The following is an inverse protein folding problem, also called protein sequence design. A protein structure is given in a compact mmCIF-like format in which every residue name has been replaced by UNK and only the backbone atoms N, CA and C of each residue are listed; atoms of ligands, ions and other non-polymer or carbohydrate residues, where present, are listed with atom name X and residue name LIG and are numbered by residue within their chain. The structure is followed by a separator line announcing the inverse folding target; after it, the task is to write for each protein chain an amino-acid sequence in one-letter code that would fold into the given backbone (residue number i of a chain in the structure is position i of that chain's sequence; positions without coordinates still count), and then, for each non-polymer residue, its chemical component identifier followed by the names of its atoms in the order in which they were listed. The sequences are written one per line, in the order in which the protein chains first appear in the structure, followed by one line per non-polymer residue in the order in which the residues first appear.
data_IF_504589154269
#
_entry.id   IF_504589154269
#
_cell.length_a   1.000
_cell.length_b   1.000
_cell.length_c   1.000
_cell.angle_alpha   90.00
_cell.angle_beta   90.00
_cell.angle_gamma   90.00
#
_symmetry.space_group_name_H-M   'P 1'
#
loop_
_entity.id
_entity.type
_entity.pdbx_description
1 polymer ?
#
# COMPACT_ATOMS: atom_id res chain seq x y z
N UNK A 1 16.51 -9.95 -20.50
CA UNK A 1 15.83 -10.73 -19.93
C UNK A 1 14.83 -10.25 -19.81
N UNK A 2 13.44 -11.19 -19.11
CA UNK A 2 12.10 -10.87 -19.17
C UNK A 2 11.57 -11.66 -18.39
N UNK A 3 10.78 -11.40 -17.23
CA UNK A 3 9.89 -11.80 -16.18
C UNK A 3 8.56 -12.82 -17.18
N UNK A 4 8.70 -13.93 -16.35
CA UNK A 4 6.62 -14.73 -16.58
C UNK A 4 6.45 -14.00 -15.44
N UNK A 5 4.99 -13.43 -16.05
CA UNK A 5 3.98 -13.53 -14.94
C UNK A 5 2.50 -14.58 -14.67
N UNK A 6 2.51 -14.40 -14.07
CA UNK A 6 0.70 -15.21 -13.01
C UNK A 6 0.07 -14.43 -12.32
N UNK A 7 -1.09 -14.33 -12.73
CA UNK A 7 -1.98 -13.90 -12.35
C UNK A 7 -2.75 -14.78 -11.05
N UNK A 8 -2.91 -14.25 -9.92
CA UNK A 8 -3.48 -14.99 -8.61
C UNK A 8 -5.34 -14.92 -8.69
N UNK A 9 -6.25 -15.45 -8.29
CA UNK A 9 -7.68 -15.25 -8.40
C UNK A 9 -8.37 -13.85 -8.61
N UNK A 10 -7.47 -12.65 -7.88
CA UNK A 10 -7.53 -11.30 -7.61
C UNK A 10 -7.20 -10.48 -8.60
N UNK A 11 -6.85 -11.06 -9.90
CA UNK A 11 -6.29 -10.17 -11.17
C UNK A 11 -4.77 -9.53 -10.61
N UNK A 12 -3.66 -9.85 -9.44
CA UNK A 12 -2.66 -9.40 -8.85
C UNK A 12 -2.39 -10.01 -10.00
N UNK A 13 -1.06 -9.29 -10.44
CA UNK A 13 0.39 -9.91 -11.45
C UNK A 13 1.83 -10.23 -10.44
N UNK A 14 2.01 -11.19 -10.37
CA UNK A 14 3.25 -11.87 -9.81
C UNK A 14 3.83 -12.51 -10.64
N UNK A 15 5.15 -12.50 -10.68
CA UNK A 15 6.47 -12.67 -11.53
C UNK A 15 6.65 -14.24 -10.68
N UNK A 16 7.00 -15.33 -11.60
CA UNK A 16 7.17 -16.50 -11.73
C UNK A 16 8.25 -16.93 -10.43
N UNK A 17 9.36 -16.03 -10.98
CA UNK A 17 10.79 -15.71 -10.16
C UNK A 17 10.44 -15.55 -8.88
N UNK A 18 11.19 -16.43 -8.26
CA UNK A 18 11.32 -15.70 -6.60
C UNK A 18 12.33 -15.51 -5.76
N UNK A 19 13.35 -15.42 -6.52
CA UNK A 19 14.69 -14.91 -6.25
C UNK A 19 15.22 -13.27 -7.07
N UNK A 20 15.33 -13.41 -7.92
CA UNK A 20 15.38 -11.99 -9.44
C UNK A 20 14.12 -11.81 -9.65
N UNK A 21 13.41 -10.33 -8.87
CA UNK A 21 12.17 -9.92 -9.44
C UNK A 21 12.00 -8.63 -9.12
N UNK A 22 11.16 -7.81 -9.68
CA UNK A 22 10.30 -6.57 -9.42
C UNK A 22 9.88 -6.68 -7.80
N UNK A 23 9.83 -7.65 -7.32
CA UNK A 23 8.93 -7.55 -6.06
C UNK A 23 9.64 -8.29 -4.87
N UNK A 24 10.97 -8.38 -5.52
CA UNK A 24 11.82 -9.31 -4.25
C UNK A 24 12.54 -7.69 -3.08
N UNK A 25 13.16 -8.19 -2.02
CA UNK A 25 13.66 -7.46 -1.39
C UNK A 25 14.34 -6.10 -1.61
N UNK A 26 14.65 -5.23 -1.40
CA UNK A 26 15.51 -3.47 -1.52
C UNK A 26 16.85 -4.36 -2.36
N UNK A 27 17.87 -5.21 -2.16
CA UNK A 27 18.40 -5.64 -2.95
C UNK A 27 18.42 -6.29 -4.15
N UNK A 28 17.81 -6.91 -4.38
CA UNK A 28 16.94 -7.18 -5.27
C UNK A 28 16.64 -6.62 -6.60
N UNK A 29 16.05 -5.24 -6.26
CA UNK A 29 15.09 -4.82 -7.12
C UNK A 29 16.41 -3.35 -7.62
N UNK A 30 17.25 -3.11 -6.56
CA UNK A 30 18.67 -2.31 -7.25
C UNK A 30 19.19 -3.08 -8.14
N UNK A 31 19.62 -4.27 -8.17
CA UNK A 31 19.88 -4.89 -9.32
C UNK A 31 19.29 -5.02 -10.92
N UNK A 32 18.39 -4.60 -10.71
CA UNK A 32 16.76 -4.51 -11.62
C UNK A 32 16.98 -2.91 -13.17
N UNK A 33 17.50 -3.39 -14.25
CA UNK A 33 17.70 -2.07 -14.97
C UNK A 33 16.65 -2.18 -16.15
N UNK A 34 16.53 -1.42 -17.12
CA UNK A 34 16.01 -1.34 -17.76
C UNK A 34 16.55 -1.83 -19.02
N UNK A 35 16.08 -2.36 -20.23
CA UNK A 35 17.19 -3.20 -21.07
C UNK A 35 17.72 -1.97 -22.08
N UNK A 36 16.73 -1.01 -22.16
CA UNK A 36 16.97 0.08 -23.10
C UNK A 36 16.56 1.80 -22.43
N UNK A 37 17.75 2.58 -22.81
CA UNK A 37 17.88 3.57 -21.69
C UNK A 37 17.07 4.39 -22.48
N UNK A 38 16.85 5.74 -21.63
CA UNK A 38 15.82 6.89 -22.45
C UNK A 38 16.62 7.86 -21.54
N UNK A 39 16.99 8.85 -22.93
CA UNK A 39 17.92 10.23 -22.70
C UNK A 39 17.30 11.10 -21.52
N UNK A 40 17.98 11.81 -20.94
CA UNK A 40 17.59 12.51 -20.11
C UNK A 40 18.21 14.42 -20.76
N UNK A 41 17.34 14.95 -21.10
CA UNK A 41 17.35 15.94 -22.09
C UNK A 41 17.61 17.38 -21.42
N UNK A 42 16.90 17.37 -20.09
CA UNK A 42 16.56 18.66 -19.47
C UNK A 42 16.44 18.78 -18.16
N UNK A 43 16.03 19.81 -17.07
CA UNK A 43 15.61 19.54 -15.52
C UNK A 43 14.64 19.14 -15.36
N UNK A 44 13.31 19.11 -16.82
CA UNK A 44 12.14 18.35 -16.04
C UNK A 44 12.48 16.80 -16.61
N UNK A 45 13.34 16.68 -17.49
CA UNK A 45 13.21 14.69 -17.17
C UNK A 45 14.36 14.60 -16.04
N UNK A 46 14.78 15.25 -15.49
CA UNK A 46 15.64 14.71 -14.15
C UNK A 46 14.81 14.93 -12.79
N UNK A 47 13.96 15.39 -12.98
CA UNK A 47 12.97 16.10 -11.76
C UNK A 47 12.14 14.73 -11.14
N UNK A 48 11.87 13.90 -11.80
CA UNK A 48 11.41 12.45 -10.97
C UNK A 48 12.56 11.73 -10.65
N UNK A 49 14.10 11.64 -11.47
CA UNK A 49 15.31 10.66 -10.93
C UNK A 49 15.43 11.44 -9.54
N UNK A 50 15.23 13.16 -9.17
CA UNK A 50 15.98 13.66 -8.23
C UNK A 50 14.45 13.09 -7.17
N UNK A 51 12.99 13.26 -7.03
CA UNK A 51 11.80 13.03 -6.94
C UNK A 51 12.49 11.11 -6.08
N UNK A 52 12.84 10.45 -7.43
CA UNK A 52 12.96 8.91 -6.67
C UNK A 52 13.90 8.64 -6.30
N UNK A 53 15.30 9.52 -6.18
CA UNK A 53 16.29 9.55 -4.86
C UNK A 53 15.63 10.09 -3.34
N UNK A 54 14.93 11.18 -3.45
CA UNK A 54 14.80 11.98 -2.38
C UNK A 54 13.57 10.72 -1.57
N UNK A 55 12.89 9.57 -2.29
CA UNK A 55 11.74 8.90 -2.06
C UNK A 55 12.67 7.64 -1.23
N UNK A 56 13.66 7.18 -1.86
CA UNK A 56 14.66 6.16 -1.56
C UNK A 56 15.15 6.36 -0.34
N UNK A 57 15.78 7.81 -0.37
CA UNK A 57 16.29 8.03 1.16
C UNK A 57 15.57 7.78 1.96
N UNK A 58 14.15 8.58 2.16
CA UNK A 58 13.39 8.72 2.79
C UNK A 58 12.55 10.02 3.09
N UNK A 59 13.24 11.32 2.15
CA UNK A 59 12.64 12.45 2.14
C UNK A 59 11.20 12.54 1.17
N UNK A 60 10.09 11.69 1.70
CA UNK A 60 8.96 11.38 1.13
C UNK A 60 7.94 12.08 1.51
N UNK A 61 7.68 13.15 2.27
CA UNK A 61 6.94 14.05 3.11
C UNK A 61 7.06 15.10 2.46
N UNK A 62 8.06 15.80 2.18
CA UNK A 62 7.99 17.10 1.61
C UNK A 62 7.61 17.32 0.23
N UNK A 63 7.18 18.83 -0.72
CA UNK A 63 6.87 18.69 -2.04
C UNK A 63 8.08 18.14 -2.43
N UNK A 64 6.95 18.38 -3.48
CA UNK A 64 8.13 17.70 -5.19
C UNK A 64 9.28 18.70 -5.30
N UNK A 65 9.51 19.68 -5.46
CA UNK A 65 10.43 20.69 -5.79
C UNK A 65 11.60 20.89 -3.93
N UNK A 66 11.03 20.62 -2.82
CA UNK A 66 11.49 20.11 -1.73
C UNK A 66 12.77 19.15 -2.11
N UNK A 67 12.23 17.92 -3.10
CA UNK A 67 13.08 16.70 -3.28
C UNK A 67 13.80 16.94 -4.43
N UNK A 68 13.34 17.53 -5.31
CA UNK A 68 14.13 17.99 -6.18
C UNK A 68 15.26 18.63 -5.60
N UNK A 69 15.19 20.07 -5.31
CA UNK A 69 16.30 21.05 -4.27
C UNK A 69 17.09 19.66 -3.47
N UNK A 70 16.37 19.10 -2.46
CA UNK A 70 17.36 18.27 -1.97
C UNK A 70 18.35 17.31 -2.65
N UNK A 71 18.17 16.48 -3.72
CA UNK A 71 19.16 15.88 -4.64
C UNK A 71 20.08 16.46 -5.14
N UNK A 72 20.15 17.86 -5.79
CA UNK A 72 20.65 18.64 -5.96
C UNK A 72 21.58 19.69 -4.77
N UNK A 73 21.05 19.92 -3.84
CA UNK A 73 21.91 20.47 -2.49
C UNK A 73 22.77 18.99 -1.70
N UNK A 74 22.79 17.91 -1.98
CA UNK A 74 23.23 16.44 -1.77
C UNK A 74 24.27 15.94 -3.04
N UNK A 75 24.36 17.06 -4.06
CA UNK A 75 25.15 16.01 -4.92
C UNK A 75 26.68 16.37 -4.55
N UNK A 76 27.26 16.26 -3.68
CA UNK A 76 28.95 16.61 -2.65
C UNK A 76 28.56 15.20 -2.47
N UNK A 77 27.37 14.59 -1.52
CA UNK A 77 27.39 13.74 -1.09
C UNK A 77 27.17 12.38 -2.07
N UNK A 78 26.33 11.89 -2.70
CA UNK A 78 26.12 11.12 -3.87
C UNK A 78 27.46 11.02 -4.88
N UNK A 79 27.76 12.53 -4.80
CA UNK A 79 29.04 11.97 -5.94
C UNK A 79 30.25 11.32 -5.26
N UNK A 80 30.75 11.69 -3.87
CA UNK A 80 31.40 10.82 -3.23
C UNK A 80 30.68 9.41 -2.87
N UNK A 81 30.11 9.15 -2.40
CA UNK A 81 29.11 7.74 -2.45
C UNK A 81 29.14 7.02 -3.64
N UNK A 82 29.09 7.52 -4.61
CA UNK A 82 29.31 6.79 -6.22
C UNK A 82 30.71 6.55 -6.66
N UNK A 83 31.50 7.47 -6.14
CA UNK A 83 33.20 7.55 -5.90
C UNK A 83 33.91 5.82 -5.24
N UNK A 84 33.57 6.24 -4.36
CA UNK A 84 34.53 5.34 -3.13
C UNK A 84 32.84 4.76 -2.09
N UNK A 85 31.75 3.72 -2.32
CA UNK A 85 30.76 3.24 -1.99
C UNK A 85 31.46 2.55 -0.41
N UNK A 86 32.49 2.06 -0.69
CA UNK A 86 32.75 1.14 0.71
C UNK A 86 33.61 2.14 2.09
N UNK A 87 34.02 3.45 1.11
CA UNK A 87 34.61 3.85 2.28
C UNK A 87 33.67 5.32 2.34
N UNK A 88 32.51 5.77 1.66
CA UNK A 88 32.16 7.03 1.83
C UNK A 88 30.42 5.82 1.93
N UNK A 89 30.12 5.60 3.16
CA UNK A 89 29.00 4.58 3.62
C UNK A 89 27.49 5.69 4.11
N UNK A 90 27.34 6.95 3.53
CA UNK A 90 26.34 7.48 3.69
C UNK A 90 25.31 7.58 3.35
N UNK A 91 25.04 6.66 1.54
CA UNK A 91 23.74 5.78 1.46
C UNK A 91 23.56 4.28 2.44
N UNK A 92 24.06 4.03 3.77
CA UNK A 92 23.17 3.19 4.22
C UNK A 92 22.62 3.66 5.50
N UNK A 93 22.55 5.33 5.41
CA UNK A 93 21.52 5.50 5.99
C UNK A 93 20.00 6.15 5.12
N UNK A 94 19.94 5.42 4.41
CA UNK A 94 19.00 5.43 2.91
C UNK A 94 18.22 4.55 3.71
N UNK A 95 16.13 4.70 3.96
CA UNK A 95 15.07 3.44 3.89
C UNK A 95 15.28 2.52 3.28
N UNK A 96 15.90 2.93 1.47
CA UNK A 96 15.89 1.72 0.27
C UNK A 96 17.27 1.66 0.42
N UNK A 97 18.05 1.10 1.26
CA UNK A 97 19.42 1.14 0.74
C UNK A 97 20.52 1.33 -0.09
N UNK A 98 19.55 -0.28 -0.40
CA UNK A 98 20.38 -0.73 -2.12
C UNK A 98 20.51 0.20 -3.03
N UNK A 99 18.67 0.24 -3.24
CA UNK A 99 18.25 0.93 -4.19
C UNK A 99 18.51 2.46 -4.15
N UNK A 100 19.02 2.68 -3.31
CA UNK A 100 19.66 4.24 -3.26
C UNK A 100 21.11 4.16 -3.15
N UNK A 101 21.76 3.44 -3.21
CA UNK A 101 23.06 3.14 -4.08
C UNK A 101 23.12 3.31 -5.47
N UNK A 102 22.20 2.23 -6.20
CA UNK A 102 22.69 1.95 -7.56
C UNK A 102 21.68 3.93 -7.70
N UNK A 103 20.89 4.38 -7.66
CA UNK A 103 20.64 5.64 -7.43
C UNK A 103 21.29 6.54 -7.73
N UNK A 104 22.30 6.92 -6.65
CA UNK A 104 24.09 7.58 -6.64
C UNK A 104 24.43 7.06 -7.81
N UNK A 105 24.80 5.83 -7.97
CA UNK A 105 25.47 5.70 -9.03
C UNK A 105 24.83 6.44 -10.73
N UNK A 106 23.20 6.43 -10.68
CA UNK A 106 22.88 6.81 -11.75
C UNK A 106 22.58 8.34 -12.12
N UNK A 107 22.67 9.08 -10.36
CA UNK A 107 22.89 10.54 -11.16
C UNK A 107 24.17 10.84 -10.76
N UNK A 108 24.97 10.56 -10.52
CA UNK A 108 26.67 10.67 -11.14
C UNK A 108 26.87 10.72 -12.38
N UNK A 109 26.15 9.41 -12.86
CA UNK A 109 26.08 9.34 -14.59
C UNK A 109 26.17 10.61 -15.23
N UNK A 110 24.62 10.80 -14.97
CA UNK A 110 24.15 12.14 -15.58
C UNK A 110 25.03 13.58 -15.03
N UNK A 111 25.66 13.40 -13.91
CA UNK A 111 26.48 14.58 -13.53
C UNK A 111 27.40 14.60 -14.47
N UNK A 112 27.90 13.61 -14.47
CA UNK A 112 29.61 13.37 -15.21
C UNK A 112 29.02 13.67 -16.78
N UNK A 113 28.11 13.10 -17.84
CA UNK A 113 28.01 12.90 -19.07
C UNK A 113 26.90 14.01 -19.10
N UNK A 114 26.02 14.84 -18.27
CA UNK A 114 25.39 15.87 -18.86
C UNK A 114 24.09 16.00 -19.62
N UNK A 115 23.42 16.53 -19.84
CA UNK A 115 22.25 16.40 -20.77
C UNK A 115 22.38 16.11 -22.11
N UNK A 116 21.35 14.48 -22.14
CA UNK A 116 21.71 13.52 -23.63
C UNK A 116 22.22 12.03 -22.62
N UNK A 117 22.43 12.10 -21.12
CA UNK A 117 22.57 10.92 -20.27
C UNK A 117 21.51 10.34 -20.78
N UNK A 118 21.87 8.70 -20.90
CA UNK A 118 20.69 7.68 -20.83
C UNK A 118 20.48 7.01 -19.54
N UNK A 119 19.50 7.53 -18.70
CA UNK A 119 19.38 7.00 -17.80
C UNK A 119 18.52 5.01 -17.81
N UNK A 120 18.84 4.04 -17.39
CA UNK A 120 17.77 2.70 -17.47
C UNK A 120 17.89 2.43 -15.68
N UNK A 121 17.94 3.35 -15.17
CA UNK A 121 16.82 3.14 -13.73
C UNK A 121 15.34 3.18 -13.70
N UNK A 122 14.70 2.51 -13.37
CA UNK A 122 13.22 2.61 -13.14
C UNK A 122 12.89 3.62 -11.87
N UNK A 123 12.00 4.58 -12.57
CA UNK A 123 11.63 5.46 -11.15
C UNK A 123 10.19 5.14 -10.98
N UNK A 124 10.04 4.78 -9.52
CA UNK A 124 8.76 4.76 -9.37
C UNK A 124 7.96 5.99 -8.25
N UNK A 125 6.80 5.86 -8.78
CA UNK A 125 5.93 6.47 -7.35
C UNK A 125 5.06 5.30 -6.93
N UNK A 126 4.54 5.52 -5.53
CA UNK A 126 3.57 4.55 -4.63
C UNK A 126 2.58 5.31 -4.28
N UNK A 127 1.39 4.34 -4.10
CA UNK A 127 -0.05 5.29 -3.86
C UNK A 127 0.43 5.53 -2.52
N UNK A 128 -0.26 6.67 -2.10
CA UNK A 128 -0.74 6.96 -0.68
C UNK A 128 -1.49 6.51 0.10
N UNK A 129 -1.50 5.46 0.66
CA UNK A 129 -2.01 4.26 1.33
C UNK A 129 -2.97 3.67 0.35
N UNK A 130 -3.04 3.24 -0.76
CA UNK A 130 -3.77 2.90 -1.66
C UNK A 130 -5.05 2.09 -1.77
N UNK A 131 -4.83 1.16 -0.88
CA UNK A 131 -6.78 0.68 -0.61
C UNK A 131 -7.19 1.43 0.56
N UNK A 132 -7.28 2.82 1.16
CA UNK A 132 -8.01 3.48 1.11
C UNK A 132 -8.46 4.91 0.10
N UNK A 133 -7.23 4.88 -0.80
CA UNK A 133 -7.72 5.36 -2.18
C UNK A 133 -9.04 4.99 -2.79
N UNK A 134 -8.95 4.05 -2.63
CA UNK A 134 -10.12 3.11 -3.26
C UNK A 134 -11.26 3.10 -2.59
N UNK A 135 -11.17 2.59 -1.54
CA UNK A 135 -12.20 2.85 -0.51
C UNK A 135 -13.14 4.55 -0.63
N UNK A 136 -12.39 5.60 -0.52
CA UNK A 136 -12.67 7.25 -0.83
C UNK A 136 -13.14 7.24 -1.75
N UNK A 137 -12.62 6.82 -2.86
CA UNK A 137 -13.79 6.92 -4.55
C UNK A 137 -14.79 6.17 -4.91
N UNK A 138 -14.59 5.18 -4.22
CA UNK A 138 -16.05 4.44 -3.82
C UNK A 138 -16.85 4.84 -3.92
N UNK A 139 -17.00 5.75 -2.62
CA UNK A 139 -17.65 6.06 -1.77
C UNK A 139 -18.12 7.66 -1.90
N UNK A 140 -16.88 7.99 -2.90
CA UNK A 140 -16.90 9.72 -3.36
C UNK A 140 -16.69 10.50 -1.35
N UNK A 141 -15.98 10.02 -1.20
CA UNK A 141 -15.70 10.54 0.39
C UNK A 141 -14.51 11.54 0.64
N UNK A 142 -15.13 13.12 0.82
CA UNK A 142 -14.19 14.07 0.85
C UNK A 142 -13.33 13.92 1.95
N UNK A 143 -13.09 13.36 2.92
CA UNK A 143 -12.49 13.37 4.19
C UNK A 143 -11.13 12.40 3.72
N UNK A 144 -11.78 10.86 3.75
CA UNK A 144 -10.82 10.40 3.37
C UNK A 144 -9.88 10.62 1.64
N UNK A 145 -10.36 11.23 1.19
CA UNK A 145 -10.10 11.91 -0.42
C UNK A 145 -8.84 12.68 -0.16
N UNK A 146 -9.09 13.45 0.83
CA UNK A 146 -7.87 14.54 1.49
C UNK A 146 -7.01 13.90 2.13
N UNK A 147 -7.28 12.78 2.95
CA UNK A 147 -6.16 12.28 3.86
C UNK A 147 -5.07 11.25 2.91
N UNK A 148 -5.85 10.60 1.73
CA UNK A 148 -5.05 10.07 1.28
C UNK A 148 -4.84 10.83 -0.41
N UNK A 149 -4.59 12.13 -0.79
CA UNK A 149 -4.32 12.38 -1.97
C UNK A 149 -5.12 11.91 -2.89
N UNK A 150 -6.35 11.77 -2.95
CA UNK A 150 -7.18 12.31 -4.14
C UNK A 150 -7.65 13.72 -4.34
N UNK A 151 -7.20 14.57 -3.19
CA UNK A 151 -7.71 15.88 -3.87
C UNK A 151 -6.35 16.38 -3.59
N UNK A 152 -6.05 17.32 -4.87
CA UNK A 152 -4.59 18.51 -4.84
C UNK A 152 -4.30 19.20 -3.33
N UNK A 153 -3.31 19.19 -2.80
CA UNK A 153 -2.89 19.87 -1.84
C UNK A 153 -1.21 20.57 -2.20
N UNK A 154 -0.80 21.20 -1.37
CA UNK A 154 0.62 21.65 -1.67
C UNK A 154 1.35 21.20 -1.28
N UNK A 155 1.21 19.98 0.33
CA UNK A 155 2.44 18.94 0.26
C UNK A 155 1.71 17.47 0.44
N UNK A 156 2.14 16.27 0.40
CA UNK A 156 1.18 14.76 0.28
C UNK A 156 1.06 15.34 2.14
N UNK A 157 -0.20 14.95 1.62
CA UNK A 157 -1.38 14.29 3.11
C UNK A 157 -0.88 13.04 4.00
N UNK A 158 -0.71 13.03 5.12
CA UNK A 158 -0.06 12.32 5.85
C UNK A 158 -1.34 11.56 6.31
N UNK A 159 -2.25 10.42 6.48
CA UNK A 159 -3.31 9.95 7.24
C UNK A 159 -2.53 9.51 8.00
N UNK A 160 -1.59 8.76 8.33
CA UNK A 160 -0.55 8.00 9.67
C UNK A 160 -0.23 9.10 10.65
N UNK A 161 -0.12 10.44 10.40
CA UNK A 161 0.16 11.45 10.91
C UNK A 161 -1.40 12.28 11.87
N UNK A 162 -2.28 12.29 10.90
CA UNK A 162 -3.29 12.55 11.00
C UNK A 162 -3.86 11.50 12.05
N UNK A 163 -3.84 10.44 11.81
CA UNK A 163 -4.50 9.35 12.78
C UNK A 163 -4.33 9.65 14.14
N UNK A 164 -2.27 10.00 14.09
CA UNK A 164 -1.27 10.07 15.77
C UNK A 164 -1.73 11.10 16.38
N UNK A 165 -2.37 12.53 15.42
CA UNK A 165 -2.28 13.75 16.17
C UNK A 165 -3.94 13.54 16.46
N UNK A 166 -5.27 12.48 15.99
CA UNK A 166 -6.14 12.70 16.55
C UNK A 166 -6.25 11.80 17.72
N UNK A 167 -5.40 10.27 18.09
CA UNK A 167 -4.58 9.30 19.32
C UNK A 167 -4.64 10.17 19.92
N UNK A 168 -3.14 11.29 20.09
CA UNK A 168 -2.77 12.01 21.11
C UNK A 168 -3.54 13.07 21.76
N UNK A 169 -4.80 13.38 20.96
CA UNK A 169 -5.86 14.56 22.04
C UNK A 169 -6.50 13.75 22.13
N UNK A 170 -7.19 12.39 22.23
CA UNK A 170 -7.70 11.33 23.01
C UNK A 170 -6.59 11.15 24.10
N UNK A 171 -5.35 10.68 24.14
CA UNK A 171 -5.01 10.17 25.27
C UNK A 171 -4.54 11.61 26.23
N UNK A 172 -4.42 12.58 25.57
CA UNK A 172 -3.93 14.44 26.39
C UNK A 172 -5.00 14.55 27.66
N UNK A 173 -6.62 14.08 26.77
CA UNK A 173 -7.45 14.20 27.82
C UNK A 173 -7.66 12.68 28.68
N UNK A 174 -7.21 11.90 28.45
CA UNK A 174 -7.09 11.10 29.61
C UNK A 174 -5.95 11.39 30.85
N UNK A 175 -4.96 11.87 30.42
CA UNK A 175 -3.99 12.59 31.02
C UNK A 175 -4.19 13.74 32.25
N UNK A 176 -5.08 14.57 31.38
CA UNK A 176 -6.14 15.58 32.50
C UNK A 176 -6.85 14.79 33.24
N UNK A 177 -7.71 13.66 33.17
CA UNK A 177 -8.46 12.73 34.32
C UNK A 177 -7.79 12.32 35.45
N UNK A 178 -5.75 12.17 35.08
CA UNK A 178 -4.80 11.41 35.48
C UNK A 178 -4.92 10.50 35.34
N UNK A 179 -4.54 9.66 34.04
CA UNK A 179 -5.02 8.51 33.76
C UNK A 179 -3.22 8.21 33.64
N UNK A 180 -2.79 7.61 34.40
CA UNK A 180 -1.16 7.54 34.22
C UNK A 180 -0.09 6.65 33.33
N UNK A 181 -0.85 5.58 31.93
CA UNK A 181 -0.31 4.84 31.12
C UNK A 181 -0.63 6.59 30.10
N UNK A 182 -1.62 7.46 29.67
CA UNK A 182 -1.63 8.15 29.43
C UNK A 182 -0.73 8.99 29.55
N UNK A 183 -0.25 9.77 30.58
CA UNK A 183 0.89 10.39 31.11
C UNK A 183 2.10 10.13 30.16
N UNK A 184 2.65 8.75 30.34
CA UNK A 184 3.90 8.00 29.97
C UNK A 184 3.57 8.09 28.44
N UNK A 185 2.96 7.68 27.80
CA UNK A 185 2.29 7.20 26.20
C UNK A 185 2.89 8.96 25.79
N UNK A 186 2.54 10.50 25.93
CA UNK A 186 2.71 11.43 25.81
C UNK A 186 3.85 11.55 25.88
N UNK A 187 4.88 10.88 27.53
CA UNK A 187 6.12 11.17 27.36
C UNK A 187 6.82 10.76 26.03
N UNK A 188 6.66 9.58 26.01
CA UNK A 188 7.13 8.78 25.28
C UNK A 188 7.21 9.12 23.67
N UNK A 189 5.95 9.67 23.08
CA UNK A 189 5.47 10.45 21.74
C UNK A 189 5.01 9.35 21.21
N UNK A 190 3.61 9.99 20.61
CA UNK A 190 2.86 9.51 19.70
C UNK A 190 2.55 10.18 18.46
N UNK A 191 3.43 9.09 17.22
CA UNK A 191 3.55 9.58 16.53
C UNK A 191 3.69 8.62 14.78
N UNK A 192 3.41 9.21 13.65
CA UNK A 192 3.29 8.58 12.70
C UNK A 192 4.34 6.79 12.91
N UNK A 193 4.88 6.98 13.42
CA UNK A 193 5.61 5.19 13.98
C UNK A 193 4.74 3.99 14.54
N UNK A 194 3.99 4.52 15.04
CA UNK A 194 2.88 4.33 15.73
C UNK A 194 1.86 4.01 15.39
N UNK A 195 1.49 4.59 14.37
CA UNK A 195 -0.44 4.46 13.67
C UNK A 195 0.34 4.00 12.43
N UNK A 196 0.94 3.84 11.89
CA UNK A 196 1.37 3.87 9.95
C UNK A 196 0.94 2.18 10.43
N UNK A 197 1.74 1.12 11.05
CA UNK A 197 0.79 -0.55 10.59
C UNK A 197 -0.60 -0.66 10.85
N UNK A 198 -1.06 -0.36 12.01
CA UNK A 198 -2.68 -0.32 12.14
C UNK A 198 -3.22 0.22 11.16
N UNK A 199 -2.87 1.77 11.07
CA UNK A 199 -4.16 2.07 9.89
C UNK A 199 -3.93 1.27 8.43
N UNK A 200 -2.74 1.13 7.86
CA UNK A 200 -2.16 -0.19 6.77
C UNK A 200 -3.28 -1.01 6.42
N UNK A 201 -3.21 -1.72 8.00
CA UNK A 201 -4.48 -2.84 8.34
C UNK A 201 -5.78 -2.97 7.90
N UNK A 202 -6.01 -1.28 7.92
CA UNK A 202 -7.99 -1.80 8.07
C UNK A 202 -8.53 -1.85 6.76
N UNK A 203 -8.19 -1.68 5.48
CA UNK A 203 -8.48 -1.70 4.31
C UNK A 203 -8.39 -3.52 4.47
N UNK A 204 -7.87 -4.41 5.09
CA UNK A 204 -6.92 -5.79 4.92
C UNK A 204 -8.37 -6.40 5.70
N UNK A 205 -9.34 -6.03 6.55
CA UNK A 205 -10.01 -6.19 7.97
C UNK A 205 -8.66 -6.43 9.02
N UNK A 206 -8.09 -5.70 8.98
CA UNK A 206 -7.29 -5.39 10.50
C UNK A 206 -8.11 -5.57 11.52
N UNK A 207 -7.92 -6.16 12.72
CA UNK A 207 -8.31 -6.00 13.55
C UNK A 207 -7.66 -5.30 14.72
N UNK A 208 -8.64 -4.82 15.70
CA UNK A 208 -8.03 -3.90 16.85
C UNK A 208 -6.84 -4.63 17.79
N UNK A 209 -6.74 -6.23 17.80
CA UNK A 209 -6.06 -7.24 18.33
C UNK A 209 -4.57 -6.86 17.71
N UNK A 210 -4.79 -6.91 16.07
CA UNK A 210 -3.70 -6.76 15.04
C UNK A 210 -2.80 -5.79 15.75
N UNK A 211 -3.75 -4.44 16.17
CA UNK A 211 -3.27 -2.88 16.06
C UNK A 211 -2.72 -3.26 17.09
N UNK A 212 -3.29 -3.72 18.36
CA UNK A 212 -2.07 -4.25 19.54
C UNK A 212 -0.97 -4.17 19.46
N UNK A 213 -0.75 -5.73 18.66
CA UNK A 213 0.45 -5.84 18.36
C UNK A 213 1.84 -5.58 17.57
N UNK A 214 1.03 -4.68 16.27
CA UNK A 214 2.20 -3.56 15.83
C UNK A 214 2.22 -2.40 16.60
N UNK A 215 1.46 -1.84 17.74
CA UNK A 215 2.06 -0.98 18.34
C UNK A 215 2.98 -1.30 19.40
N UNK A 216 2.84 -2.41 19.90
CA UNK A 216 4.09 -3.06 20.60
C UNK A 216 5.05 -3.44 19.89
N UNK A 217 5.52 -3.66 18.57
CA UNK A 217 6.45 -3.47 17.94
C UNK A 217 6.77 -2.02 17.50
N UNK A 218 5.78 -1.39 17.35
CA UNK A 218 6.54 0.19 17.08
C UNK A 218 7.26 0.82 18.34
N UNK A 219 6.97 0.32 19.28
CA UNK A 219 7.26 1.11 20.41
C UNK A 219 8.71 0.22 20.34
N UNK A 220 8.74 -0.84 20.50
CA UNK A 220 10.11 -1.49 21.24
C UNK A 220 10.95 -1.42 19.90
N UNK A 221 10.85 -0.87 18.12
CA UNK A 221 11.67 -0.75 17.48
C UNK A 221 12.06 1.16 18.02
N UNK A 222 11.74 1.27 18.51
CA UNK A 222 11.59 2.97 18.83
C UNK A 222 12.49 2.90 20.41
N UNK A 223 12.74 1.80 20.96
CA UNK A 223 13.67 1.87 21.94
C UNK A 223 14.78 1.34 21.65
N UNK A 224 14.59 0.13 20.72
CA UNK A 224 16.11 -0.34 20.44
C UNK A 224 16.97 -0.28 19.16
N UNK A 225 16.22 0.81 18.22
CA UNK A 225 16.66 1.33 17.37
C UNK A 225 16.77 3.13 17.61
N UNK A 226 16.49 3.50 18.07
CA UNK A 226 16.26 5.11 18.40
C UNK A 226 16.83 5.45 19.70
N UNK A 227 17.39 3.90 20.77
CA UNK A 227 17.57 4.11 21.95
C UNK A 227 16.98 5.02 22.73
N UNK A 228 15.57 5.46 22.65
CA UNK A 228 15.00 5.83 23.74
C UNK A 228 14.34 4.99 24.90
N UNK A 229 14.30 5.92 26.22
CA UNK A 229 14.20 5.36 27.36
C UNK A 229 12.62 4.41 27.43
N UNK A 230 12.84 3.49 28.02
CA UNK A 230 11.56 2.82 28.17
C UNK A 230 10.73 3.25 29.43
N UNK A 231 9.89 3.93 29.49
CA UNK A 231 9.08 4.34 30.36
C UNK A 231 7.69 3.71 30.81
N UNK A 232 7.59 2.42 30.13
CA UNK A 232 6.98 1.41 30.85
C UNK A 232 7.57 0.29 31.41
N UNK A 233 8.23 0.37 31.89
CA UNK A 233 9.01 -1.30 32.51
C UNK A 233 8.64 -2.56 31.40
N UNK A 234 8.21 -3.24 32.03
CA UNK A 234 7.66 -4.70 31.63
C UNK A 234 6.08 -5.09 31.27
N UNK A 235 5.80 -3.63 31.30
CA UNK A 235 4.44 -3.39 30.94
C UNK A 235 3.66 -2.91 29.61
N UNK A 236 4.63 -3.47 28.48
CA UNK A 236 4.20 -3.18 27.36
C UNK A 236 2.88 -3.90 26.94
N UNK A 237 2.16 -4.81 27.48
CA UNK A 237 0.81 -5.46 26.77
C UNK A 237 0.03 -4.07 26.97
N UNK A 238 -0.23 -3.85 27.89
CA UNK A 238 -1.17 -3.01 28.81
C UNK A 238 -1.31 -1.53 28.00
N UNK A 239 0.14 -0.73 27.88
CA UNK A 239 0.29 -0.25 26.84
C UNK A 239 -0.29 0.00 25.68
N UNK A 240 0.31 -1.18 24.77
CA UNK A 240 -0.50 -1.50 23.51
C UNK A 240 -2.08 -1.64 23.55
N UNK A 241 -2.20 -2.33 24.71
CA UNK A 241 -3.90 -2.28 24.75
C UNK A 241 -4.34 -0.96 24.50
N UNK A 242 -3.91 -0.39 25.32
CA UNK A 242 -4.89 1.24 25.74
C UNK A 242 -4.70 2.13 24.53
N UNK A 243 -3.08 2.33 23.86
CA UNK A 243 -2.99 2.56 22.74
C UNK A 243 -3.88 2.11 21.78
N UNK A 244 -4.08 1.02 21.48
CA UNK A 244 -4.62 0.45 20.48
C UNK A 244 -6.80 0.71 20.39
N UNK A 245 -6.89 1.33 21.88
CA UNK A 245 -8.32 1.42 21.54
C UNK A 245 -8.40 2.88 21.14
N UNK A 246 -7.31 3.52 21.30
CA UNK A 246 -7.23 5.08 21.48
C UNK A 246 -7.00 5.09 19.29
N UNK A 247 -6.08 4.59 19.12
CA UNK A 247 -5.47 4.59 17.64
C UNK A 247 -6.96 3.93 16.79
N UNK A 248 -7.71 2.67 17.47
CA UNK A 248 -8.78 1.79 16.49
C UNK A 248 -9.53 3.62 16.45
N UNK A 249 -9.77 4.10 17.76
CA UNK A 249 -10.64 5.24 17.59
C UNK A 249 -10.26 6.67 16.64
N UNK A 250 -9.10 6.91 16.16
CA UNK A 250 -8.78 8.16 15.84
C UNK A 250 -9.13 7.55 13.75
N UNK A 251 -8.52 6.18 13.48
CA UNK A 251 -8.80 5.33 12.52
C UNK A 251 -10.27 5.68 12.15
N UNK A 252 -11.75 4.99 13.23
CA UNK A 252 -12.79 5.30 12.95
C UNK A 252 -13.20 6.66 12.47
N UNK A 253 -12.40 7.89 13.21
CA UNK A 253 -12.87 9.14 12.94
C UNK A 253 -12.50 9.96 11.82
N UNK A 254 -11.63 8.99 11.04
CA UNK A 254 -11.16 9.50 9.74
C UNK A 254 -11.54 8.43 8.37
N UNK A 255 -11.64 7.94 8.84
CA UNK A 255 -11.82 6.78 7.71
C UNK A 255 -13.67 5.95 7.96
N UNK A 256 -14.46 6.95 8.25
CA UNK A 256 -15.73 6.43 8.95
C UNK A 256 -16.48 5.75 6.97
N UNK A 257 -16.49 6.43 6.26
CA UNK A 257 -16.35 6.06 5.01
C UNK A 257 -15.95 4.53 4.26
N UNK A 258 -14.95 4.52 4.13
CA UNK A 258 -14.48 2.79 3.96
C UNK A 258 -14.72 1.96 5.06
N UNK A 259 -14.76 2.18 5.91
CA UNK A 259 -15.67 1.14 7.23
C UNK A 259 -16.73 0.49 6.42
N UNK A 260 -17.99 1.89 5.93
CA UNK A 260 -19.19 1.65 5.30
C UNK A 260 -18.89 0.42 4.16
N UNK A 261 -18.27 1.08 2.93
CA UNK A 261 -17.81 -0.20 2.20
C UNK A 261 -17.32 -1.61 2.73
N UNK A 262 -16.41 -1.54 3.44
CA UNK A 262 -16.01 -2.84 4.12
C UNK A 262 -16.70 -3.57 4.43
N UNK A 263 -17.88 -3.17 5.41
CA UNK A 263 -19.14 -3.72 6.05
C UNK A 263 -20.01 -4.36 5.47
N UNK A 264 -20.22 -3.92 3.98
CA UNK A 264 -21.11 -3.72 2.96
C UNK A 264 -20.98 -4.99 1.99
N UNK A 265 -18.96 -5.12 1.66
CA UNK A 265 -19.19 -6.03 0.98
C UNK A 265 -18.59 -7.25 1.45
N UNK A 266 -18.88 -7.15 3.32
CA UNK A 266 -19.06 -8.41 3.98
C UNK A 266 -20.38 -9.05 3.98
N UNK A 267 -21.59 -8.10 4.06
CA UNK A 267 -22.42 -8.29 4.18
C UNK A 267 -22.85 -9.00 2.68
N UNK A 268 -22.41 -8.48 1.87
CA UNK A 268 -23.04 -9.27 0.33
C UNK A 268 -21.88 -11.09 0.56
N UNK A 269 -20.79 -10.84 0.99
CA UNK A 269 -20.08 -12.06 1.08
C UNK A 269 -21.07 -13.38 2.19
N UNK A 270 -21.92 -12.60 3.30
CA UNK A 270 -22.64 -13.08 3.89
C UNK A 270 -24.02 -13.94 3.10
N UNK A 271 -24.57 -13.32 2.16
CA UNK A 271 -25.27 -13.96 0.90
C UNK A 271 -25.04 -15.21 0.56
N UNK A 272 -24.01 -14.30 0.28
CA UNK A 272 -23.49 -16.02 -1.37
C UNK A 272 -22.83 -17.15 -0.08
N UNK A 273 -22.36 -17.13 1.25
CA UNK A 273 -22.16 -18.05 2.41
C UNK A 273 -23.44 -18.82 2.48
N UNK A 274 -24.53 -17.92 2.69
CA UNK A 274 -25.75 -18.91 2.92
C UNK A 274 -26.58 -19.14 1.50
N UNK A 275 -26.29 -18.76 0.63
CA UNK A 275 -26.70 -19.83 -0.26
C UNK A 275 -25.66 -20.94 -0.64
N UNK A 276 -24.86 -21.05 -0.26
CA UNK A 276 -23.72 -22.37 -0.09
C UNK A 276 -23.12 -21.65 -1.37
N UNK A 277 -22.59 -20.66 -1.71
CA UNK A 277 -22.08 -20.55 -2.97
C UNK A 277 -20.57 -19.85 -2.70
N UNK A 278 -19.61 -19.92 -3.83
CA UNK A 278 -18.61 -19.22 -3.25
C UNK A 278 -18.56 -17.06 -3.60
N UNK A 279 -18.25 -16.83 -3.01
CA UNK A 279 -18.21 -15.48 -3.54
C UNK A 279 -18.04 -15.00 -4.74
N UNK A 280 -18.58 -14.15 -5.61
CA UNK A 280 -17.57 -13.99 -7.33
C UNK A 280 -18.51 -12.64 -7.33
N UNK A 281 -17.23 -11.73 -8.26
CA UNK A 281 -17.63 -10.57 -8.97
C UNK A 281 -16.66 -10.30 -10.30
N UNK A 282 -17.38 -9.36 -11.08
CA UNK A 282 -16.58 -8.72 -11.91
C UNK A 282 -15.84 -7.75 -11.90
N UNK A 283 -14.67 -7.46 -12.47
CA UNK A 283 -13.98 -6.32 -12.22
C UNK A 283 -14.12 -5.40 -13.29
N UNK A 284 -13.84 -4.06 -12.77
CA UNK A 284 -14.03 -3.06 -13.99
C UNK A 284 -12.72 -3.53 -15.74
N UNK A 285 -12.10 -3.97 -15.41
CA UNK A 285 -11.41 -5.04 -16.54
C UNK A 285 -12.03 -6.66 -17.17
N UNK A 286 -13.27 -6.42 -16.56
CA UNK A 286 -13.97 -7.76 -16.81
C UNK A 286 -13.02 -9.09 -16.17
N UNK A 287 -12.48 -9.23 -15.34
CA UNK A 287 -12.16 -9.70 -15.03
C UNK A 287 -12.80 -10.82 -13.83
N UNK A 288 -13.14 -12.06 -14.18
CA UNK A 288 -13.98 -12.69 -12.85
C UNK A 288 -13.15 -13.10 -11.67
N UNK A 289 -13.22 -12.31 -10.92
CA UNK A 289 -12.56 -12.96 -9.30
C UNK A 289 -13.89 -13.94 -8.55
N UNK A 290 -12.68 -15.37 -7.94
CA UNK A 290 -13.92 -16.36 -7.13
C UNK A 290 -12.96 -16.32 -6.10
N UNK A 291 -13.27 -16.39 -4.84
CA UNK A 291 -12.88 -16.58 -3.63
C UNK A 291 -12.95 -18.15 -3.43
N UNK A 292 -11.87 -19.21 -3.80
CA UNK A 292 -12.34 -20.21 -3.46
C UNK A 292 -12.47 -20.80 -1.70
N UNK A 293 -13.08 -20.18 -0.81
CA UNK A 293 -12.79 -20.62 0.50
C UNK A 293 -13.51 -21.62 0.88
N UNK A 294 -13.32 -22.88 1.28
CA UNK A 294 -13.85 -24.37 1.19
C UNK A 294 -13.58 -24.52 2.83
N UNK A 295 -14.48 -25.15 3.65
CA UNK A 295 -14.09 -25.98 4.86
C UNK A 295 -13.19 -26.78 4.86
N UNK A 296 -12.39 -26.68 5.95
CA UNK A 296 -11.43 -27.72 6.13
C UNK A 296 -11.46 -28.93 6.93
N UNK A 297 -10.87 -30.31 6.97
CA UNK A 297 -10.89 -31.08 8.13
C UNK A 297 -9.38 -31.38 8.69
N UNK A 298 -8.84 -31.06 10.15
CA UNK A 298 -7.80 -31.46 10.15
C UNK A 298 -7.49 -33.32 10.18
N UNK A 299 -6.19 -33.89 9.53
CA UNK A 299 -6.03 -34.65 9.34
C UNK A 299 -5.06 -35.22 9.86
N UNK A 300 -4.74 -36.08 10.97
CA UNK A 300 -3.63 -36.57 11.41
C UNK A 300 -3.14 -38.35 10.56
N UNK A 301 -1.80 -37.90 10.38
CA UNK A 301 -1.07 -39.45 9.43
C UNK A 301 0.16 -39.56 10.47
N UNK A 302 -0.06 -40.68 11.25
CA UNK A 302 1.12 -41.47 12.16
C UNK A 302 2.32 -41.94 10.96
N UNK A 303 3.27 -41.10 11.04
CA UNK A 303 4.38 -41.93 10.18
C UNK A 303 5.71 -41.91 11.33
N UNK A 304 6.62 -42.47 10.76
CA UNK A 304 8.10 -42.61 11.24
C UNK A 304 8.90 -41.97 10.72
N UNK A 305 9.75 -40.99 10.87
CA UNK A 305 10.64 -40.08 10.48
C UNK A 305 12.15 -40.86 11.19
N UNK A 306 13.08 -41.11 10.81
CA UNK A 306 14.54 -41.36 11.20
C UNK A 306 14.05 -42.31 12.47
N UNK A 307 13.27 -43.34 12.24
CA UNK A 307 12.81 -44.42 13.22
C UNK A 307 12.02 -43.68 14.40
N UNK A 308 11.30 -42.64 14.72
CA UNK A 308 10.36 -41.72 15.61
C UNK A 308 9.32 -41.92 15.10
N UNK A 309 8.17 -42.08 16.27
CA UNK A 309 7.00 -42.15 15.84
C UNK A 309 6.49 -40.27 15.48
N UNK A 310 6.47 -39.87 14.45
CA UNK A 310 5.96 -38.60 14.06
C UNK A 310 4.28 -38.62 14.17
N UNK A 311 3.77 -37.69 14.44
CA UNK A 311 2.26 -37.17 14.18
C UNK A 311 2.00 -35.98 12.84
N UNK A 312 1.86 -36.03 11.49
CA UNK A 312 2.21 -34.78 10.64
C UNK A 312 -0.11 -34.52 10.78
N UNK A 313 0.06 -32.86 10.57
CA UNK A 313 -1.63 -33.06 10.55
C UNK A 313 -1.58 -32.12 9.13
N UNK A 314 -2.37 -32.00 8.45
CA UNK A 314 -2.99 -31.54 7.41
C UNK A 314 -4.27 -30.80 7.12
N UNK A 315 -4.72 -30.03 6.40
CA UNK A 315 -6.28 -29.34 6.37
C UNK A 315 -6.55 -30.42 5.03
N UNK A 316 -7.43 -31.47 5.21
CA UNK A 316 -8.04 -31.78 3.93
C UNK A 316 -9.52 -30.45 3.55
N UNK A 317 -9.37 -30.30 2.50
CA UNK A 317 -10.73 -29.22 1.94
C UNK A 317 -11.70 -30.32 2.02
N UNK A 318 -13.17 -29.79 1.75
CA UNK A 318 -13.97 -30.30 1.97
C UNK A 318 -14.44 -29.74 0.95
N UNK A 319 -14.60 -30.62 -0.64
CA UNK A 319 -15.47 -30.06 -1.85
C UNK A 319 -17.14 -29.97 -1.29
N UNK A 320 -17.64 -29.13 -2.06
CA UNK A 320 -18.84 -28.14 -2.04
C UNK A 320 -19.40 -27.97 -0.29
N UNK A 321 -18.66 -27.29 -0.25
CA UNK A 321 -18.68 -26.48 1.39
C UNK A 321 -18.05 -25.41 0.73
N UNK A 322 -18.61 -24.61 1.92
CA UNK A 322 -18.66 -22.76 1.59
C UNK A 322 -17.78 -22.55 3.07
N UNK A 323 -16.36 -21.75 3.59
CA UNK A 323 -15.91 -21.76 4.85
C UNK A 323 -16.60 -19.83 4.66
N UNK A 324 -17.88 -20.01 5.89
CA UNK A 324 -18.45 -18.44 5.98
C UNK A 324 -17.60 -17.42 6.60
N UNK A 325 -16.43 -18.03 7.57
CA UNK A 325 -15.97 -16.95 8.27
C UNK A 325 -14.62 -16.74 7.58
N UNK A 326 -14.64 -17.45 6.61
CA UNK A 326 -13.04 -16.87 5.79
C UNK A 326 -13.77 -15.72 4.70
N UNK A 327 -15.19 -16.60 3.75
CA UNK A 327 -15.67 -15.17 3.23
C UNK A 327 -15.96 -14.21 3.39
N UNK A 328 -16.50 -13.69 5.13
CA UNK A 328 -16.17 -12.97 5.45
C UNK A 328 -15.56 -11.78 5.69
N UNK A 329 -14.51 -12.72 6.35
CA UNK A 329 -12.60 -12.18 6.53
C UNK A 329 -12.23 -11.59 5.25
N UNK A 330 -12.34 -12.32 4.04
CA UNK A 330 -11.38 -11.95 2.94
C UNK A 330 -12.41 -11.07 1.74
N UNK A 331 -13.57 -10.75 1.94
CA UNK A 331 -14.16 -10.28 0.80
C UNK A 331 -13.70 -8.87 0.81
N UNK A 332 -13.83 -8.23 1.70
CA UNK A 332 -13.07 -6.56 1.94
C UNK A 332 -11.47 -6.54 1.10
N UNK A 333 -10.73 -7.45 2.15
CA UNK A 333 -9.25 -6.87 1.18
C UNK A 333 -9.23 -7.79 -0.09
N UNK A 334 -10.05 -8.54 -0.55
CA UNK A 334 -9.49 -9.26 -1.70
C UNK A 334 -10.60 -8.59 -3.04
N UNK A 335 -12.00 -7.95 -2.53
CA UNK A 335 -12.67 -6.89 -3.86
C UNK A 335 -11.74 -5.99 -3.84
N UNK A 336 -10.69 -4.85 -3.00
CA UNK A 336 -10.39 -4.11 -3.08
C UNK A 336 -8.92 -4.42 -3.84
N UNK A 337 -8.20 -5.49 -3.52
CA UNK A 337 -7.14 -6.17 -4.36
C UNK A 337 -7.12 -5.92 -5.61
N UNK A 338 -8.47 -6.54 -6.16
CA UNK A 338 -9.17 -6.62 -7.47
C UNK A 338 -9.23 -5.50 -8.27
N UNK A 339 -9.71 -4.48 -7.08
CA UNK A 339 -10.03 -3.12 -7.55
C UNK A 339 -8.19 -2.46 -8.37
N UNK A 340 -7.20 -2.28 -7.28
CA UNK A 340 -5.92 -2.13 -7.16
C UNK A 340 -5.43 -2.57 -8.78
N UNK A 341 -5.97 -3.66 -9.17
CA UNK A 341 -4.72 -4.68 -9.87
C UNK A 341 -5.50 -4.67 -11.16
N UNK A 342 -7.29 -3.87 -11.56
CA UNK A 342 -7.43 -3.29 -12.42
C UNK A 342 -7.30 -2.44 -12.89
N UNK A 343 -6.98 -1.26 -11.92
CA UNK A 343 -6.31 0.14 -12.24
C UNK A 343 -5.09 -0.02 -12.49
N UNK A 344 -4.15 -0.72 -12.21
CA UNK A 344 -2.63 -1.05 -13.08
C UNK A 344 -3.27 -1.95 -13.99
N UNK A 345 -4.02 -2.61 -14.27
CA UNK A 345 -4.34 -2.99 -16.00
C UNK A 345 -4.34 -1.68 -16.74
N UNK A 346 -5.79 -1.29 -16.43
CA UNK A 346 -6.01 0.22 -17.09
C UNK A 346 -5.09 1.25 -17.32
N UNK A 347 -4.08 1.40 -16.55
CA UNK A 347 -3.04 2.38 -16.13
C UNK A 347 -1.56 1.84 -17.46
N UNK A 348 -1.87 0.54 -17.22
CA UNK A 348 -0.76 0.36 -18.30
C UNK A 348 -1.12 -0.19 -20.14
N UNK A 349 -2.47 -0.30 -20.05
CA UNK A 349 -3.14 -0.19 -21.55
C UNK A 349 -3.09 1.01 -22.15
N UNK A 350 -3.51 2.24 -21.68
CA UNK A 350 -3.34 3.83 -21.57
C UNK A 350 -1.55 3.84 -22.26
N UNK A 351 -0.91 3.75 -21.13
CA UNK A 351 0.55 3.76 -21.28
C UNK A 351 1.06 3.24 -22.44
N UNK A 352 1.05 2.37 -22.63
CA UNK A 352 0.93 1.29 -24.18
C UNK A 352 0.20 2.36 -25.34
N UNK A 353 -0.72 2.85 -25.28
CA UNK A 353 -1.74 3.54 -26.47
C UNK A 353 -0.75 4.49 -26.78
N UNK A 354 -0.40 5.30 -25.49
CA UNK A 354 0.59 6.17 -25.17
C UNK A 354 1.91 6.05 -25.80
N UNK A 355 2.28 4.41 -26.63
CA UNK A 355 3.84 4.00 -27.25
C UNK A 355 4.86 4.03 -25.64
N UNK A 356 4.66 4.05 -24.44
CA UNK A 356 5.72 3.30 -23.67
C UNK A 356 5.28 1.93 -23.49
N UNK A 357 6.77 1.99 -23.18
CA UNK A 357 7.02 0.19 -23.34
C UNK A 357 7.43 -0.27 -22.18
N UNK A 358 8.14 0.40 -21.62
CA UNK A 358 9.40 0.02 -20.64
C UNK A 358 8.56 0.44 -18.84
N UNK A 359 8.34 -0.89 -18.36
CA UNK A 359 7.41 -0.88 -17.01
C UNK A 359 8.00 -1.76 -16.30
N UNK A 360 8.15 -0.94 -14.78
CA UNK A 360 8.15 -1.51 -13.34
C UNK A 360 7.40 -1.46 -12.69
N UNK A 361 6.18 -2.29 -12.56
CA UNK A 361 4.70 -1.89 -11.76
C UNK A 361 4.76 -3.33 -10.73
N UNK A 362 4.66 -2.98 -9.72
CA UNK A 362 4.01 -3.83 -8.53
C UNK A 362 3.07 -3.60 -7.50
N UNK A 363 1.85 -4.00 -7.86
CA UNK A 363 0.53 -3.60 -7.48
C UNK A 363 0.27 -2.14 -7.34
N UNK A 364 0.59 -1.32 -6.46
CA UNK A 364 0.45 0.19 -6.10
C UNK A 364 1.64 0.60 -6.22
N UNK A 365 3.00 0.79 -6.86
CA UNK A 365 3.74 0.94 -7.16
C UNK A 365 3.98 1.11 -8.63
N UNK A 366 4.23 2.47 -9.22
CA UNK A 366 3.80 2.19 -10.62
C UNK A 366 5.20 3.40 -11.08
N UNK A 367 6.11 2.07 -11.84
CA UNK A 367 7.30 2.65 -12.86
C UNK A 367 8.01 2.75 -14.34
N UNK A 368 8.55 3.80 -14.64
CA UNK A 368 9.20 3.89 -15.93
C UNK A 368 10.62 4.72 -15.94
N UNK A 369 11.07 4.74 -16.81
CA UNK A 369 11.73 5.77 -16.96
C UNK A 369 11.59 7.36 -16.46
N UNK A 370 12.56 7.92 -16.13
CA UNK A 370 12.46 9.33 -15.23
C UNK A 370 11.61 10.72 -16.39
N UNK A 371 11.71 10.58 -17.60
CA UNK A 371 11.11 11.28 -18.78
C UNK A 371 9.53 11.21 -18.87
N UNK A 372 9.29 9.92 -18.69
CA UNK A 372 8.37 9.19 -19.04
C UNK A 372 7.17 9.22 -17.86
N UNK A 373 7.94 9.45 -16.17
CA UNK A 373 6.92 10.18 -15.25
C UNK A 373 6.02 10.45 -15.33
N UNK A 374 6.31 11.80 -15.86
CA UNK A 374 4.92 13.27 -15.87
C UNK A 374 3.77 12.55 -16.48
N UNK A 375 4.51 11.42 -18.27
CA UNK A 375 2.92 11.09 -18.99
C UNK A 375 2.34 9.55 -18.42
N UNK A 376 2.99 9.05 -17.28
CA UNK A 376 2.63 7.89 -16.73
C UNK A 376 1.63 8.36 -15.13
N UNK A 377 2.06 9.61 -14.88
CA UNK A 377 1.40 9.92 -13.80
C UNK A 377 0.21 10.23 -14.04
N UNK A 378 -0.08 11.00 -15.36
CA UNK A 378 -1.20 11.85 -15.68
C UNK A 378 -2.12 10.76 -16.21
N UNK A 379 -1.57 9.78 -16.84
CA UNK A 379 -2.78 8.60 -17.89
C UNK A 379 -3.20 7.77 -16.25
N UNK A 380 -2.33 7.25 -15.21
CA UNK A 380 -2.59 6.58 -13.77
C UNK A 380 -3.87 7.32 -13.06
N UNK A 381 -3.72 8.87 -13.05
CA UNK A 381 -5.01 9.91 -12.61
C UNK A 381 -6.01 10.14 -13.62
N UNK A 382 -6.01 9.63 -14.60
CA UNK A 382 -6.86 9.23 -15.63
C UNK A 382 -7.60 7.84 -15.45
N UNK A 383 -6.97 6.79 -15.53
CA UNK A 383 -7.72 5.39 -15.75
C UNK A 383 -8.10 5.49 -14.33
N UNK A 384 -7.35 6.08 -13.13
CA UNK A 384 -8.25 5.96 -11.66
C UNK A 384 -9.67 6.48 -11.93
N UNK A 385 -9.81 7.30 -12.47
CA UNK A 385 -10.81 8.43 -12.27
C UNK A 385 -12.20 7.70 -13.18
N UNK A 386 -11.36 7.50 -14.26
CA UNK A 386 -12.76 6.39 -15.46
C UNK A 386 -13.25 5.13 -14.45
N UNK A 387 -12.38 4.71 -14.20
CA UNK A 387 -12.85 3.37 -13.19
C UNK A 387 -14.03 3.56 -12.52
N UNK A 388 -13.93 4.56 -11.26
CA UNK A 388 -15.25 4.78 -10.38
C UNK A 388 -16.36 6.01 -11.28
N UNK A 389 -15.98 6.38 -12.23
CA UNK A 389 -17.08 7.09 -13.10
C UNK A 389 -17.93 5.91 -14.03
N UNK A 390 -17.18 4.96 -14.69
CA UNK A 390 -17.60 4.24 -15.50
C UNK A 390 -18.47 3.11 -15.23
N UNK A 391 -17.80 2.44 -13.59
CA UNK A 391 -18.25 1.46 -13.21
C UNK A 391 -18.73 2.06 -11.68
N UNK A 392 -19.91 1.41 -11.01
CA UNK A 392 -20.87 1.15 -10.08
C UNK A 392 -20.29 0.52 -9.40
N UNK A 393 -19.25 -0.05 -8.39
CA UNK A 393 -18.17 -1.37 -8.28
C UNK A 393 -19.52 -2.11 -7.26
N UNK A 394 -20.16 -1.27 -6.42
CA UNK A 394 -20.92 -1.69 -5.88
C UNK A 394 -22.18 -1.96 -5.72
N UNK A 395 -22.54 -1.70 -6.84
CA UNK A 395 -24.04 -1.61 -7.18
C UNK A 395 -23.47 -3.13 -8.15
N UNK A 396 -22.03 -2.97 -9.47
CA UNK A 396 -22.32 -4.19 -10.05
C UNK A 396 -21.96 -5.45 -9.04
N UNK A 397 -21.58 -5.39 -7.85
CA UNK A 397 -21.35 -6.12 -6.91
C UNK A 397 -22.55 -6.95 -6.20
N UNK A 398 -23.65 -6.09 -5.85
CA UNK A 398 -24.71 -6.39 -5.78
C UNK A 398 -25.70 -7.06 -6.90
N UNK A 399 -25.83 -6.80 -7.86
CA UNK A 399 -26.29 -6.75 -8.93
C UNK A 399 -26.02 -8.44 -9.61
N UNK A 400 -24.73 -8.29 -9.51
CA UNK A 400 -23.83 -10.06 -10.01
C UNK A 400 -24.31 -11.04 -8.84
N UNK A 401 -24.15 -10.72 -7.26
CA UNK A 401 -24.66 -11.14 -6.15
C UNK A 401 -25.86 -11.69 -6.47
N UNK A 402 -27.15 -11.13 -6.94
CA UNK A 402 -28.13 -11.27 -6.75
C UNK A 402 -28.94 -12.11 -8.15
N UNK A 403 -27.73 -12.44 -8.80
CA UNK A 403 -28.18 -13.18 -10.18
C UNK A 403 -27.61 -14.65 -9.87
N UNK A 404 -26.46 -14.58 -9.12
CA UNK A 404 -25.53 -15.73 -8.53
C UNK A 404 -26.68 -16.52 -7.31
N UNK A 405 -26.75 -16.44 -6.63
CA UNK A 405 -27.23 -16.36 -5.68
C UNK A 405 -29.01 -16.42 -5.47
N UNK A 406 -29.53 -16.09 -6.09
CA UNK A 406 -30.80 -15.63 -6.11
C UNK A 406 -31.30 -15.01 -5.52
N UNK A 407 -30.71 -14.38 -4.94
CA UNK A 407 -31.47 -13.35 -3.08
C UNK A 407 -31.64 -11.81 -3.76
N UNK A 408 -32.52 -11.78 -3.75
CA UNK A 408 -33.25 -10.34 -3.32
C UNK A 408 -33.38 -9.68 -2.55
N UNK A 409 -32.73 -10.07 -1.40
CA UNK A 409 -32.83 -9.24 0.12
C UNK A 409 -31.59 -8.43 0.26
N UNK A 410 -30.78 -8.81 -0.36
CA UNK A 410 -29.13 -8.07 -0.67
C UNK A 410 -29.53 -6.57 -0.78
N UNK A 411 -28.73 -6.05 1.08
CA UNK A 411 -29.12 -4.61 0.65
C UNK A 411 -28.49 -3.86 -0.41
N UNK A 412 -29.54 -2.76 -0.39
CA UNK A 412 -28.41 -1.28 -1.33
C UNK A 412 -27.30 -1.21 -0.74
N UNK A 413 -26.18 -0.81 -1.74
CA UNK A 413 -24.85 -0.17 -1.35
C UNK A 413 -25.07 1.08 -0.49
N UNK A 414 -23.97 1.69 0.35
CA UNK A 414 -23.98 2.79 0.83
C UNK A 414 -23.95 3.77 0.23
N UNK A 415 -24.94 4.69 0.61
CA UNK A 415 -24.99 6.20 -0.59
C UNK A 415 -23.44 6.85 -0.63
N UNK A 416 -23.60 7.62 -1.70
CA UNK A 416 -21.98 8.43 -2.17
C UNK A 416 -21.94 9.78 -1.35
N UNK A 417 -21.14 10.26 -1.10
CA UNK A 417 -20.90 11.32 -0.73
C UNK A 417 -20.68 12.31 -2.05
N UNK A 418 -20.13 13.48 -1.79
CA UNK A 418 -19.70 14.36 -2.36
C UNK A 418 -18.24 14.77 -2.95
N UNK A 419 -17.48 13.87 -2.95
CA UNK A 419 -15.94 13.89 -3.48
C UNK A 419 -16.05 14.11 -4.94
N UNK A 420 -16.30 15.14 -6.01
CA UNK A 420 -15.65 14.58 -7.51
C UNK A 420 -14.35 14.20 -7.40
N UNK A 421 -14.51 13.00 -8.57
CA UNK A 421 -13.46 12.67 -8.65
C UNK A 421 -12.03 12.89 -9.76
N UNK A 422 -12.75 14.38 -10.56
CA UNK A 422 -12.10 15.31 -11.27
C UNK A 422 -11.15 15.67 -10.40
N UNK A 423 -11.16 15.66 -9.20
CA UNK A 423 -10.11 16.31 -8.29
C UNK A 423 -8.61 15.37 -8.17
N UNK A 424 -9.23 14.57 -8.71
CA UNK A 424 -7.87 13.41 -8.81
C UNK A 424 -6.81 13.79 -9.80
N UNK A 425 -7.52 14.34 -10.76
CA UNK A 425 -6.85 14.70 -12.31
C UNK A 425 -5.73 16.25 -11.72
N UNK A 426 -5.96 16.96 -11.00
CA UNK A 426 -5.07 17.92 -10.15
C UNK A 426 -3.65 17.47 -9.11
N UNK A 427 -4.35 16.51 -8.59
CA UNK A 427 -3.51 15.78 -7.74
C UNK A 427 -1.79 15.28 -7.58
N UNK A 428 -1.32 15.88 -7.60
CA UNK A 428 0.13 16.22 -7.93
C UNK A 428 0.96 14.50 -7.09
N UNK A 429 0.11 14.63 -5.90
CA UNK A 429 0.56 13.77 -4.66
C UNK A 429 -0.52 12.68 -4.60
N UNK A 430 -1.29 12.08 -5.43
CA UNK A 430 -1.75 11.04 -5.63
C UNK A 430 -1.13 9.51 -5.88
N UNK A 431 0.41 9.42 -6.33
CA UNK A 431 0.79 8.81 -6.45
C UNK A 431 2.44 9.44 -6.46
N UNK A 432 3.07 9.17 -5.69
CA UNK A 432 4.20 10.02 -5.31
C UNK A 432 5.19 9.83 -4.52
#
# INVERSE_FOLDING_TARGET
FYFVWQLDFRSRKYPVESFMSPQVADWGKALLLFNNGFPINDYEDADWLAIHGANLFGNDKVSFSERVQWAWDNEDNIVKTAENPLDYTWWTEADKTWQFLGWCFEWYGLLREGWGYYTHLPCAADGSCNGLQHLSAILRDEVGGKATNLIAGDKPSDIYTDVAEKTKRLVEADAEQGHEIARKCLTFGIDRSITKRPVMIVPYSGTQHACREYIQEAIADKIEKKGLENPFGDDLFNVGLYLAGHVWQGINETISSARRVMDYVKVVGTHYADAVKHMEWVTPTNFLVVQPYVNTKKRLIKTHVDGNLVYLSYQQELPDTVNRSRISTGSSPNFIHSLDAAALTMTVNRCLDAKMMDFSMVHDSYGTHSPNMPIMSQLLREAFVDMYEKHDVLQDLRDHAEKVTGDSSIPQPPAKGNLDLQEVLKSEYFFA
#
